data_IF_480135661763
#
_entry.id   IF_480135661763
#
_cell.length_a   1.000
_cell.length_b   1.000
_cell.length_c   1.000
_cell.angle_alpha   90.00
_cell.angle_beta   90.00
_cell.angle_gamma   90.00
#
_symmetry.space_group_name_H-M   'P 1'
#
loop_
_entity.id
_entity.type
_entity.pdbx_description
1 polymer ?
#
# COMPACT_ATOMS: atom_id res chain seq x y z
N UNK A 1 22.34 19.33 4.57
CA UNK A 1 23.00 20.43 4.39
C UNK A 1 21.78 21.64 2.82
N UNK A 2 21.36 21.95 3.70
CA UNK A 2 20.32 23.16 2.92
C UNK A 2 20.73 23.46 1.83
N UNK A 3 20.44 23.01 0.71
CA UNK A 3 20.32 23.83 -0.73
C UNK A 3 19.60 24.85 -0.93
N UNK A 4 19.07 25.81 -1.04
CA UNK A 4 18.47 26.32 -1.74
C UNK A 4 17.53 26.46 -3.07
N UNK A 5 15.99 26.54 -3.17
CA UNK A 5 15.83 25.94 -4.35
C UNK A 5 16.50 26.64 -5.57
N UNK A 6 17.32 28.11 -5.73
CA UNK A 6 17.77 28.57 -6.59
C UNK A 6 19.36 27.76 -7.02
N UNK A 7 19.99 27.61 -6.01
CA UNK A 7 20.81 26.77 -6.09
C UNK A 7 20.31 25.22 -6.53
N UNK A 8 19.72 24.59 -6.11
CA UNK A 8 19.45 23.22 -6.88
C UNK A 8 18.83 23.39 -7.92
N UNK A 9 18.04 24.26 -8.77
CA UNK A 9 17.57 24.32 -9.87
C UNK A 9 18.54 24.59 -10.83
N UNK A 10 19.92 25.50 -10.11
CA UNK A 10 21.18 25.39 -11.28
C UNK A 10 21.70 24.53 -11.15
N UNK A 11 21.94 23.42 -10.39
CA UNK A 11 22.88 22.16 -10.34
C UNK A 11 22.02 21.03 -11.43
N UNK A 12 20.29 21.33 -11.03
CA UNK A 12 19.73 20.23 -11.91
C UNK A 12 19.90 20.35 -13.51
N UNK A 13 19.73 22.16 -13.52
CA UNK A 13 20.03 22.47 -15.32
C UNK A 13 21.40 22.31 -15.79
N UNK A 14 22.39 22.27 -14.72
CA UNK A 14 23.90 22.19 -15.52
C UNK A 14 24.02 20.70 -15.62
N UNK A 15 23.35 19.73 -15.19
CA UNK A 15 23.08 18.04 -15.22
C UNK A 15 22.93 17.88 -16.45
N UNK A 16 22.15 18.44 -17.16
CA UNK A 16 21.71 18.52 -18.72
C UNK A 16 20.23 16.75 -18.60
N UNK A 17 19.27 17.30 -17.77
CA UNK A 17 18.52 16.10 -17.66
C UNK A 17 17.82 16.62 -18.60
N UNK A 18 17.19 15.16 -19.31
CA UNK A 18 15.66 15.47 -20.28
C UNK A 18 14.59 15.01 -19.38
N UNK A 19 14.40 14.11 -18.69
CA UNK A 19 13.01 14.01 -17.43
C UNK A 19 13.36 14.27 -15.93
N UNK A 20 12.91 14.77 -15.42
CA UNK A 20 12.84 14.92 -13.98
C UNK A 20 11.49 14.50 -13.24
N UNK A 21 12.10 13.22 -12.32
CA UNK A 21 10.64 12.75 -11.60
C UNK A 21 10.48 12.84 -10.34
N UNK A 22 9.69 13.43 -9.70
CA UNK A 22 9.14 13.53 -8.58
C UNK A 22 9.06 12.45 -7.49
N UNK A 23 9.61 12.31 -6.36
CA UNK A 23 9.14 10.76 -5.95
C UNK A 23 9.21 11.50 -4.19
N UNK A 24 9.55 12.75 -4.17
CA UNK A 24 9.70 13.42 -2.60
C UNK A 24 8.22 13.06 -2.08
N UNK A 25 7.42 13.86 -2.95
CA UNK A 25 5.61 14.61 -3.10
C UNK A 25 6.09 15.63 -1.71
N UNK A 26 4.91 15.81 -0.70
CA UNK A 26 5.05 16.66 0.34
C UNK A 26 5.62 16.88 1.79
N UNK A 27 6.64 15.49 1.50
CA UNK A 27 7.52 15.65 2.69
C UNK A 27 8.91 16.67 2.58
N UNK A 28 8.96 16.93 1.53
CA UNK A 28 10.22 17.82 1.08
C UNK A 28 9.91 19.30 0.08
N UNK A 29 9.11 20.04 0.84
CA UNK A 29 8.66 21.19 -0.10
C UNK A 29 9.69 22.21 -0.29
N UNK A 30 10.80 21.97 0.00
CA UNK A 30 12.32 22.65 -0.45
C UNK A 30 12.47 22.51 -2.00
N UNK A 31 12.17 21.07 -2.37
CA UNK A 31 12.45 19.66 -3.41
C UNK A 31 11.23 20.20 -4.33
N UNK A 32 9.93 20.60 -3.85
CA UNK A 32 8.75 21.34 -4.43
C UNK A 32 8.71 22.69 -5.59
N UNK A 33 9.57 23.38 -4.63
CA UNK A 33 9.97 25.08 -5.12
C UNK A 33 10.87 24.90 -6.06
N UNK A 34 11.75 24.05 -6.24
CA UNK A 34 12.82 23.68 -7.46
C UNK A 34 11.79 23.69 -9.02
N UNK A 35 10.74 22.91 -9.18
CA UNK A 35 10.41 22.68 -10.31
C UNK A 35 9.69 23.67 -10.72
N UNK A 36 8.60 25.17 -10.20
CA UNK A 36 8.23 26.06 -10.62
C UNK A 36 9.53 26.41 -11.23
N UNK A 37 10.94 26.42 -11.45
CA UNK A 37 11.87 26.74 -12.05
C UNK A 37 12.21 26.48 -13.35
N UNK A 38 11.18 25.23 -13.80
CA UNK A 38 11.21 24.14 -14.86
C UNK A 38 13.02 23.95 -14.98
N UNK A 39 13.40 22.88 -14.03
CA UNK A 39 14.94 22.62 -13.65
C UNK A 39 15.18 21.38 -14.68
N UNK A 40 14.04 21.00 -15.66
CA UNK A 40 14.31 20.30 -16.76
C UNK A 40 13.20 20.53 -17.69
N UNK A 41 13.30 19.82 -18.90
CA UNK A 41 12.41 19.79 -20.20
C UNK A 41 10.99 18.95 -20.03
N UNK A 42 11.39 17.90 -19.05
CA UNK A 42 9.71 16.94 -18.93
C UNK A 42 10.31 17.26 -17.14
N UNK A 43 9.18 17.19 -16.38
CA UNK A 43 9.31 17.43 -15.28
C UNK A 43 7.76 16.45 -14.26
N UNK A 44 8.12 14.88 -14.05
CA UNK A 44 6.69 14.03 -13.47
C UNK A 44 6.36 14.02 -12.20
N UNK A 45 5.65 13.92 -11.78
CA UNK A 45 5.00 13.28 -10.18
C UNK A 45 5.22 12.27 -10.43
N UNK A 46 5.97 11.40 -9.22
CA UNK A 46 5.24 9.85 -8.86
C UNK A 46 4.18 10.08 -8.14
N UNK A 47 4.76 10.56 -6.94
CA UNK A 47 4.36 10.53 -5.80
C UNK A 47 3.79 11.80 -5.22
N UNK A 48 3.63 12.58 -4.87
CA UNK A 48 2.21 13.47 -4.59
C UNK A 48 1.43 12.68 -3.74
N UNK A 49 1.48 12.22 -2.75
CA UNK A 49 0.78 12.10 -1.58
C UNK A 49 -0.13 12.81 -1.59
N UNK A 50 -1.30 12.26 -0.99
CA UNK A 50 -2.47 12.81 -0.18
C UNK A 50 -2.86 14.45 -0.57
N UNK A 51 -4.09 14.16 -1.72
CA UNK A 51 -4.53 15.42 -2.14
C UNK A 51 -4.45 15.41 -3.69
N UNK A 52 -5.68 15.49 -4.43
CA UNK A 52 -6.04 15.86 -5.92
C UNK A 52 -5.46 16.81 -6.56
N UNK A 53 -4.98 18.10 -5.58
CA UNK A 53 -5.26 19.07 -5.62
C UNK A 53 -3.95 20.25 -5.44
N UNK A 54 -2.55 19.61 -5.89
CA UNK A 54 -2.02 20.00 -6.03
C UNK A 54 -1.51 20.68 -7.72
N UNK A 55 -2.68 21.44 -7.75
CA UNK A 55 -2.91 21.61 -9.52
C UNK A 55 -1.81 22.06 -10.17
N UNK A 56 -0.84 23.03 -9.58
CA UNK A 56 0.07 24.09 -10.32
C UNK A 56 1.69 24.23 -10.17
N UNK A 57 2.00 22.95 -9.45
CA UNK A 57 3.34 23.11 -9.28
C UNK A 57 4.90 22.91 -10.64
N UNK A 58 4.17 23.41 -11.59
CA UNK A 58 4.71 22.90 -12.82
C UNK A 58 5.31 21.70 -13.41
N UNK A 59 4.37 20.66 -13.30
CA UNK A 59 4.75 19.36 -13.31
C UNK A 59 4.09 18.99 -15.20
N UNK A 60 4.60 18.49 -15.81
CA UNK A 60 3.84 18.16 -17.11
C UNK A 60 2.89 16.99 -17.13
N UNK A 61 3.18 15.77 -16.44
CA UNK A 61 2.70 14.83 -16.12
C UNK A 61 2.96 14.13 -14.40
N UNK A 62 1.77 13.34 -14.60
CA UNK A 62 1.80 12.38 -13.27
C UNK A 62 2.39 10.84 -13.70
N UNK A 63 2.24 10.08 -12.96
CA UNK A 63 2.65 8.53 -12.93
C UNK A 63 1.25 8.11 -12.18
N UNK A 64 0.29 7.25 -12.99
CA UNK A 64 -0.67 6.85 -11.97
C UNK A 64 -1.22 5.48 -12.57
N UNK A 65 -1.50 4.65 -11.63
CA UNK A 65 -1.76 3.11 -11.77
C UNK A 65 -3.25 2.75 -11.88
N UNK A 66 -4.42 3.84 -12.31
CA UNK A 66 -5.55 3.73 -12.54
C UNK A 66 -5.30 4.91 -13.50
N UNK A 67 -6.19 4.82 -14.61
CA UNK A 67 -7.14 5.88 -15.67
C UNK A 67 -7.77 6.84 -14.88
N UNK A 68 -7.51 8.05 -13.76
CA UNK A 68 -8.57 8.61 -13.11
C UNK A 68 -8.55 9.74 -14.71
N UNK A 69 -9.73 10.19 -14.60
CA UNK A 69 -9.88 11.39 -15.71
C UNK A 69 -9.97 12.78 -14.85
N UNK A 70 -8.11 13.41 -14.42
CA UNK A 70 -7.80 14.08 -13.78
C UNK A 70 -7.19 15.12 -15.30
N UNK A 71 -7.06 16.37 -14.98
CA UNK A 71 -6.77 17.61 -15.73
C UNK A 71 -5.65 17.17 -16.20
N UNK A 72 -4.23 16.20 -15.77
CA UNK A 72 -3.22 15.87 -16.78
C UNK A 72 -3.42 14.74 -17.78
N UNK A 73 -1.86 14.94 -18.11
CA UNK A 73 -1.88 14.14 -19.01
C UNK A 73 -1.13 12.74 -18.31
N UNK A 74 -2.21 11.78 -17.05
CA UNK A 74 -2.26 10.37 -16.65
C UNK A 74 -1.17 9.40 -17.70
N UNK A 75 0.41 9.32 -17.03
CA UNK A 75 1.13 7.98 -17.69
C UNK A 75 1.19 7.08 -16.79
N UNK A 76 0.01 6.06 -17.71
CA UNK A 76 -0.17 4.63 -16.45
C UNK A 76 1.33 3.69 -16.75
N UNK A 77 1.44 3.42 -15.19
CA UNK A 77 2.43 2.40 -15.02
C UNK A 77 1.71 1.54 -15.10
N UNK A 78 1.89 0.26 -15.80
CA UNK A 78 1.50 -1.43 -15.63
C UNK A 78 1.65 -1.87 -14.55
N UNK A 79 3.20 -2.06 -14.92
CA UNK A 79 3.23 -2.78 -13.19
C UNK A 79 2.93 -2.15 -11.82
N UNK A 80 2.67 -0.86 -11.72
CA UNK A 80 2.28 0.18 -10.28
C UNK A 80 3.22 1.56 -10.24
N UNK A 81 2.43 2.31 -9.03
CA UNK A 81 3.45 2.92 -8.69
C UNK A 81 4.61 2.58 -7.27
N UNK A 82 4.48 1.23 -7.03
CA UNK A 82 4.84 0.56 -5.91
C UNK A 82 6.36 -0.38 -6.87
N UNK A 83 6.93 -0.49 -6.64
CA UNK A 83 7.79 -1.81 -6.61
C UNK A 83 8.14 -2.85 -5.38
N UNK A 84 7.60 -4.24 -5.77
CA UNK A 84 7.83 -5.08 -4.89
C UNK A 84 8.65 -6.75 -5.25
N UNK A 85 9.45 -6.55 -3.83
CA UNK A 85 10.89 -7.29 -4.20
C UNK A 85 10.18 -8.97 -3.58
N UNK A 86 10.33 -10.26 -4.10
CA UNK A 86 10.06 -11.50 -3.84
C UNK A 86 10.57 -11.29 -2.19
N UNK A 87 9.76 -11.23 -0.91
CA UNK A 87 10.27 -11.85 0.56
C UNK A 87 11.65 -12.32 0.89
N UNK A 88 12.26 -12.51 1.37
CA UNK A 88 13.48 -13.39 1.62
C UNK A 88 13.34 -14.41 2.19
N UNK A 89 11.78 -14.76 3.21
CA UNK A 89 11.16 -15.61 4.11
C UNK A 89 10.57 -16.31 3.18
N UNK A 90 10.53 -17.78 3.53
CA UNK A 90 9.65 -18.62 2.63
C UNK A 90 8.20 -18.57 3.11
N UNK A 91 7.71 -19.47 1.88
CA UNK A 91 5.88 -18.74 1.90
C UNK A 91 5.81 -19.82 2.89
N UNK A 92 4.49 -19.62 4.28
CA UNK A 92 3.69 -20.13 4.32
C UNK A 92 3.06 -21.15 4.08
N UNK A 93 3.36 -22.80 4.00
CA UNK A 93 3.23 -23.54 3.58
C UNK A 93 1.21 -24.05 3.82
N UNK A 94 1.27 -23.63 5.34
CA UNK A 94 0.25 -24.20 6.11
C UNK A 94 -0.47 -22.92 6.36
N UNK A 95 -2.17 -23.00 6.97
CA UNK A 95 -2.97 -22.20 7.59
C UNK A 95 -2.50 -22.09 9.23
N UNK A 96 -1.88 -21.14 9.75
CA UNK A 96 -2.02 -21.44 11.32
C UNK A 96 -3.14 -21.88 12.03
N UNK A 97 -4.06 -21.87 11.43
CA UNK A 97 -5.62 -22.41 11.95
C UNK A 97 -5.62 -23.42 12.28
N UNK A 98 -4.95 -24.33 11.36
CA UNK A 98 -5.12 -25.77 11.18
C UNK A 98 -4.38 -26.42 12.33
N UNK A 99 -3.22 -25.54 12.95
CA UNK A 99 -2.59 -26.11 14.39
C UNK A 99 -3.45 -25.68 15.46
N UNK A 100 -3.35 -24.45 15.78
CA UNK A 100 -4.25 -23.74 16.50
C UNK A 100 -5.63 -23.73 17.15
N UNK A 101 -6.55 -23.88 15.62
CA UNK A 101 -8.10 -24.04 16.53
C UNK A 101 -8.80 -22.84 16.26
N UNK A 102 -8.45 -21.69 15.77
CA UNK A 102 -8.70 -20.39 15.76
C UNK A 102 -8.19 -19.49 14.31
N UNK A 103 -8.52 -18.41 14.15
CA UNK A 103 -8.58 -18.03 12.93
C UNK A 103 -7.84 -16.74 13.50
N UNK A 104 -6.47 -16.05 12.98
CA UNK A 104 -5.92 -14.85 13.41
C UNK A 104 -6.12 -13.68 12.24
N UNK A 105 -6.69 -13.06 12.55
CA UNK A 105 -6.57 -11.82 11.27
C UNK A 105 -4.87 -11.27 12.06
N UNK A 106 -4.42 -10.31 11.02
CA UNK A 106 -3.39 -9.80 11.23
C UNK A 106 -3.17 -7.95 10.96
N UNK A 107 -2.93 -7.36 11.38
CA UNK A 107 -2.64 -5.50 10.90
C UNK A 107 -0.97 -4.97 11.02
N UNK A 108 -1.04 -4.62 10.04
CA UNK A 108 0.37 -3.59 10.04
C UNK A 108 -0.20 -1.84 10.31
N UNK A 109 0.43 -2.04 11.57
CA UNK A 109 0.27 -0.37 12.14
C UNK A 109 0.67 0.28 12.64
N UNK A 110 0.89 1.63 12.63
CA UNK A 110 1.60 2.61 13.55
C UNK A 110 0.22 3.06 14.09
N UNK A 111 0.73 3.28 15.66
CA UNK A 111 -0.98 4.12 16.32
C UNK A 111 -1.34 5.13 15.77
N UNK A 112 -0.63 6.20 15.31
CA UNK A 112 -1.07 7.00 14.30
C UNK A 112 -2.28 6.65 13.47
N UNK A 113 -2.37 5.95 12.54
CA UNK A 113 -2.55 5.17 11.79
C UNK A 113 -4.44 4.66 12.59
N UNK A 114 -4.14 3.85 13.64
CA UNK A 114 -5.73 3.94 14.52
C UNK A 114 -6.55 4.95 14.57
N UNK A 115 -7.72 4.74 14.32
CA UNK A 115 -8.93 5.29 14.68
C UNK A 115 -10.21 4.88 15.35
N UNK A 116 -10.98 5.44 15.63
CA UNK A 116 -12.10 5.08 16.45
C UNK A 116 -13.06 4.22 15.16
N UNK A 117 -13.20 4.67 13.89
CA UNK A 117 -13.87 4.21 12.93
C UNK A 117 -13.34 2.32 12.25
N UNK A 118 -11.55 2.58 12.20
CA UNK A 118 -11.09 0.94 12.10
C UNK A 118 -11.50 0.14 13.06
N UNK A 119 -11.51 0.70 14.38
CA UNK A 119 -11.33 -0.43 15.81
C UNK A 119 -12.69 -0.76 15.99
N UNK A 120 -13.85 -0.07 15.59
CA UNK A 120 -15.43 -0.48 15.42
C UNK A 120 -15.44 -1.32 14.73
N UNK A 121 -15.09 -1.58 13.12
CA UNK A 121 -14.87 -2.20 12.25
C UNK A 121 -14.84 -3.75 12.42
N UNK A 122 -12.74 -3.70 13.07
CA UNK A 122 -12.38 -4.56 13.25
C UNK A 122 -12.96 -5.85 14.66
N UNK A 123 -13.37 -4.50 15.64
CA UNK A 123 -14.24 -5.22 16.77
C UNK A 123 -15.46 -5.84 16.05
N UNK A 124 -16.48 -5.03 15.30
CA UNK A 124 -17.26 -6.17 14.37
C UNK A 124 -16.72 -7.21 13.51
N UNK A 125 -15.93 -7.22 13.05
CA UNK A 125 -15.83 -8.54 12.45
C UNK A 125 -15.13 -9.87 13.09
N UNK A 126 -14.10 -9.42 14.21
CA UNK A 126 -13.94 -10.19 15.74
C UNK A 126 -15.29 -11.02 16.50
N UNK A 127 -16.23 -10.06 16.57
CA UNK A 127 -17.56 -11.07 16.82
C UNK A 127 -18.49 -11.80 16.53
N UNK A 128 -18.11 -11.67 14.49
CA UNK A 128 -18.67 -12.23 13.67
C UNK A 128 -18.13 -13.28 13.49
N UNK A 129 -16.82 -13.52 13.69
CA UNK A 129 -15.75 -14.95 13.75
C UNK A 129 -15.34 -15.63 15.17
N UNK A 130 -16.38 -15.73 16.02
CA UNK A 130 -15.88 -16.19 17.61
C UNK A 130 -14.71 -17.04 17.82
N UNK A 131 -13.75 -16.50 18.80
CA UNK A 131 -12.64 -17.16 19.18
C UNK A 131 -11.59 -16.57 18.44
N UNK A 132 -11.39 -15.85 17.19
CA UNK A 132 -10.84 -15.42 15.96
C UNK A 132 -9.54 -14.11 17.00
N UNK A 133 -8.34 -14.24 16.69
CA UNK A 133 -7.53 -13.06 17.11
C UNK A 133 -7.22 -11.99 15.85
N UNK A 134 -6.85 -10.84 16.63
CA UNK A 134 -6.39 -10.05 16.05
C UNK A 134 -4.89 -9.57 16.50
N UNK A 135 -3.68 -9.78 15.95
CA UNK A 135 -2.86 -10.26 15.99
C UNK A 135 -2.02 -8.48 15.02
N UNK A 136 -1.57 -7.46 16.05
CA UNK A 136 -1.13 -6.54 15.30
C UNK A 136 0.15 -6.66 15.73
N UNK A 137 1.11 -6.10 14.42
CA UNK A 137 2.39 -5.95 14.56
C UNK A 137 3.07 -3.93 13.95
N UNK A 138 3.73 -3.81 14.36
CA UNK A 138 3.85 -2.20 14.66
C UNK A 138 5.37 -1.90 15.11
N UNK A 139 5.90 -1.22 14.94
CA UNK A 139 7.61 -0.57 15.93
C UNK A 139 7.18 0.24 17.29
N UNK A 140 6.26 0.83 17.36
CA UNK A 140 5.46 1.41 18.44
C UNK A 140 4.52 0.76 19.49
N UNK A 141 4.67 -0.11 18.89
CA UNK A 141 3.50 -1.38 19.38
C UNK A 141 4.32 -2.54 20.61
N UNK A 142 5.79 -1.69 20.50
CA UNK A 142 6.84 -2.39 21.71
C UNK A 142 7.16 -1.83 23.01
N UNK A 143 6.06 -0.65 23.03
CA UNK A 143 5.84 -0.16 24.49
C UNK A 143 4.43 -0.74 25.32
N UNK A 144 5.03 -0.93 26.47
CA UNK A 144 3.55 -1.64 27.15
C UNK A 144 2.53 -0.44 27.71
N UNK A 145 2.93 0.85 27.57
CA UNK A 145 1.96 1.97 27.37
C UNK A 145 0.92 2.10 25.87
N UNK A 146 1.56 2.07 24.94
CA UNK A 146 0.91 2.22 24.19
C UNK A 146 0.16 0.65 23.58
N UNK A 147 0.46 0.01 24.58
CA UNK A 147 -0.60 -1.16 23.94
C UNK A 147 -1.57 -1.32 25.09
N UNK A 148 -1.72 -0.97 26.03
CA UNK A 148 -2.78 -0.75 27.43
C UNK A 148 -3.88 0.55 26.46
N UNK A 149 -3.08 1.65 26.17
CA UNK A 149 -3.77 2.90 25.67
C UNK A 149 -4.48 2.33 24.50
N UNK A 150 -4.14 0.94 23.29
CA UNK A 150 -4.96 0.93 22.32
C UNK A 150 -5.71 -0.31 22.68
N UNK A 151 -5.61 -1.17 24.24
CA UNK A 151 -6.63 -2.18 24.29
C UNK A 151 -8.20 -1.54 24.70
N UNK A 152 -7.00 -0.05 25.40
CA UNK A 152 -8.17 0.38 26.05
C UNK A 152 -9.52 1.24 25.28
N UNK A 153 -8.96 1.20 24.29
CA UNK A 153 -10.19 1.91 23.12
C UNK A 153 -11.32 1.11 22.56
N UNK A 154 -11.26 -0.43 22.96
CA UNK A 154 -12.02 -0.98 22.93
C UNK A 154 -13.05 -1.16 24.08
N UNK A 155 -14.35 -0.67 23.83
CA UNK A 155 -15.17 -0.37 24.64
C UNK A 155 -15.81 -1.75 24.97
N UNK A 156 -15.15 -3.04 24.59
CA UNK A 156 -15.41 -4.41 24.94
C UNK A 156 -14.18 -5.08 25.15
N UNK A 157 -14.97 -5.88 26.41
CA UNK A 157 -13.31 -6.65 27.02
C UNK A 157 -13.66 -7.96 26.21
N UNK A 158 -14.47 -8.14 25.74
CA UNK A 158 -14.72 -9.47 24.72
C UNK A 158 -13.26 -9.70 23.53
N UNK A 159 -13.48 -8.51 23.38
CA UNK A 159 -12.96 -7.74 21.94
C UNK A 159 -11.34 -7.97 22.49
N UNK A 160 -11.29 -6.83 23.35
CA UNK A 160 -9.99 -6.63 24.19
C UNK A 160 -9.14 -7.90 24.09
N UNK A 161 -9.99 -9.17 24.88
CA UNK A 161 -9.44 -10.34 25.23
C UNK A 161 -8.68 -10.78 23.98
N UNK A 162 -9.26 -10.27 22.61
CA UNK A 162 -8.69 -11.21 21.19
C UNK A 162 -8.11 -10.25 20.69
N UNK A 163 -6.91 -9.43 20.95
CA UNK A 163 -6.32 -8.55 21.02
C UNK A 163 -4.88 -9.06 21.33
N UNK A 164 -3.60 -9.03 20.20
CA UNK A 164 -2.57 -9.82 20.86
C UNK A 164 -1.70 -9.06 19.73
N UNK A 165 -0.44 -8.49 20.27
CA UNK A 165 0.80 -8.10 19.72
C UNK A 165 1.83 -8.99 19.91
N UNK A 166 2.38 -8.79 18.32
CA UNK A 166 3.77 -9.76 17.82
C UNK A 166 4.84 -9.17 18.56
N UNK A 167 5.19 -10.22 18.93
CA UNK A 167 6.24 -9.93 20.15
C UNK A 167 7.69 -9.49 18.90
N UNK A 168 7.75 -10.45 18.20
CA UNK A 168 9.00 -10.51 17.35
C UNK A 168 9.06 -9.15 16.25
N UNK A 169 10.18 -8.66 16.12
CA UNK A 169 10.27 -7.43 15.30
C UNK A 169 10.62 -7.79 13.31
N UNK A 170 10.01 -8.84 13.47
CA UNK A 170 10.33 -9.08 12.21
C UNK A 170 9.05 -9.24 11.47
N UNK A 171 8.67 -8.88 10.22
CA UNK A 171 7.48 -9.17 9.45
C UNK A 171 7.18 -10.68 8.83
N UNK A 172 8.38 -11.04 8.96
CA UNK A 172 8.04 -12.56 8.52
C UNK A 172 7.72 -13.18 9.93
N UNK A 173 8.00 -12.91 10.39
CA UNK A 173 7.44 -13.87 11.64
C UNK A 173 6.18 -13.30 12.04
N UNK A 174 5.67 -12.39 12.11
CA UNK A 174 4.41 -11.83 11.55
C UNK A 174 3.25 -12.89 10.65
N UNK A 175 4.19 -12.58 9.79
CA UNK A 175 3.12 -13.50 8.61
C UNK A 175 2.88 -14.56 8.71
N UNK A 176 3.82 -15.17 9.39
CA UNK A 176 3.78 -17.02 10.03
C UNK A 176 2.52 -17.43 10.79
N UNK A 177 2.27 -16.01 11.28
CA UNK A 177 1.50 -16.51 12.63
C UNK A 177 -0.42 -15.88 12.27
N UNK A 178 -0.26 -15.50 11.26
CA UNK A 178 -1.29 -14.72 10.62
C UNK A 178 -2.09 -15.82 9.60
N UNK A 179 -3.89 -15.60 9.89
CA UNK A 179 -4.43 -16.35 8.82
C UNK A 179 -5.18 -15.22 7.50
N UNK A 180 -5.10 -14.90 7.86
CA UNK A 180 -5.97 -13.24 6.89
C UNK A 180 -5.15 -11.75 7.39
N UNK A 181 -4.75 -11.25 5.95
CA UNK A 181 -4.44 -10.04 6.82
C UNK A 181 -5.41 -8.88 6.53
N UNK A 182 -5.49 -7.95 7.90
CA UNK A 182 -6.86 -6.94 7.71
C UNK A 182 -6.08 -5.51 6.83
N UNK A 183 -6.69 -4.35 6.82
CA UNK A 183 -6.06 -3.25 6.26
C UNK A 183 -6.91 -2.28 7.50
N UNK A 184 -5.87 -1.27 7.77
CA UNK A 184 -6.60 0.13 8.42
C UNK A 184 -6.88 1.01 7.82
N UNK A 185 -7.75 1.75 7.97
CA UNK A 185 -8.16 3.22 7.13
C UNK A 185 -8.54 4.19 7.90
N UNK A 186 -8.13 5.09 7.64
CA UNK A 186 -7.86 5.47 6.19
C UNK A 186 -6.55 5.85 5.69
N UNK A 187 -5.41 4.86 6.50
CA UNK A 187 -4.12 5.01 5.90
C UNK A 187 -3.98 3.52 6.19
N UNK A 188 -3.41 2.64 4.97
CA UNK A 188 -2.95 1.77 4.55
C UNK A 188 -1.72 1.62 3.92
N UNK A 189 -0.87 1.36 3.99
CA UNK A 189 0.55 0.97 3.14
C UNK A 189 0.26 -0.44 2.16
N UNK A 190 0.69 -0.61 0.99
CA UNK A 190 0.78 -1.84 -0.03
C UNK A 190 1.95 -3.03 0.15
N UNK A 191 3.01 -2.53 0.73
CA UNK A 191 4.13 -3.30 1.39
C UNK A 191 4.18 -4.69 2.09
N UNK A 192 3.22 -4.39 3.30
CA UNK A 192 2.65 -5.90 3.75
C UNK A 192 1.64 -6.52 3.20
N UNK A 193 0.98 -5.59 2.46
CA UNK A 193 -0.49 -6.49 1.69
C UNK A 193 0.34 -7.15 0.50
N UNK A 194 1.65 -6.85 0.16
CA UNK A 194 1.96 -7.28 -0.93
C UNK A 194 2.71 -8.93 -0.76
N UNK A 195 3.72 -8.44 0.37
CA UNK A 195 4.63 -9.48 1.26
C UNK A 195 3.27 -11.02 1.68
N UNK A 196 2.00 -10.26 1.83
CA UNK A 196 1.31 -11.36 2.62
C UNK A 196 0.58 -11.93 1.64
N UNK A 197 0.26 -11.39 0.40
CA UNK A 197 -0.24 -12.00 -0.81
C UNK A 197 1.16 -13.24 -1.69
N UNK A 198 2.02 -12.86 -1.75
CA UNK A 198 2.90 -13.53 -1.90
C UNK A 198 3.61 -14.77 -1.29
N UNK A 199 3.42 -14.58 0.01
CA UNK A 199 3.01 -15.24 1.22
C UNK A 199 1.67 -16.53 1.00
N UNK A 200 0.49 -16.27 0.26
CA UNK A 200 -0.39 -17.00 -0.10
C UNK A 200 -1.68 -16.02 1.62
N UNK A 201 -1.23 -15.16 1.76
CA UNK A 201 -2.50 -14.68 3.09
C UNK A 201 -3.04 -13.95 2.14
N UNK A 202 -4.31 -14.14 2.09
CA UNK A 202 -5.68 -13.14 2.02
C UNK A 202 -5.45 -11.84 2.43
N UNK A 203 -5.73 -10.83 1.76
CA UNK A 203 -5.74 -9.63 2.36
C UNK A 203 -7.39 -9.08 2.08
N UNK A 204 -7.88 -8.16 3.40
CA UNK A 204 -9.23 -7.68 3.57
C UNK A 204 -8.39 -6.15 3.11
N UNK A 205 -9.06 -5.58 2.56
CA UNK A 205 -8.90 -4.11 2.45
C UNK A 205 -10.12 -3.10 2.39
N UNK A 206 -10.27 -1.87 2.14
CA UNK A 206 -10.99 -1.13 1.48
C UNK A 206 -10.92 -0.28 1.10
N UNK A 207 -12.00 0.00 -0.51
CA UNK A 207 -11.50 1.14 -1.25
C UNK A 207 -11.83 2.49 -0.37
N UNK A 208 -11.02 3.87 -0.35
CA UNK A 208 -10.98 4.89 0.03
C UNK A 208 -11.29 5.90 -0.80
N UNK A 209 -11.48 7.12 -1.21
CA UNK A 209 -11.18 8.24 -1.96
C UNK A 209 -9.86 8.33 -1.36
N UNK A 210 -9.11 8.75 -0.72
CA UNK A 210 -8.03 8.86 -0.53
C UNK A 210 -6.45 8.37 -1.29
N UNK A 211 -5.70 8.30 -1.89
CA UNK A 211 -5.03 7.72 -2.77
C UNK A 211 -3.94 7.05 -1.62
N UNK A 212 -3.67 6.74 -0.72
CA UNK A 212 -2.93 6.28 0.08
C UNK A 212 -3.60 4.63 0.19
N UNK A 213 -5.08 4.52 1.08
CA UNK A 213 -5.56 3.47 0.51
C UNK A 213 -5.70 2.97 -0.50
N UNK A 214 -6.28 3.62 -1.51
CA UNK A 214 -6.15 3.38 -2.58
C UNK A 214 -5.44 2.27 -3.25
N UNK A 215 -4.09 2.11 -3.21
CA UNK A 215 -2.94 1.19 -3.38
C UNK A 215 -2.86 0.14 -2.95
N UNK A 216 -3.25 -0.36 -1.97
CA UNK A 216 -3.70 -1.90 -1.73
C UNK A 216 -4.57 -2.22 -2.53
N UNK A 217 -6.01 -1.61 -2.87
CA UNK A 217 -7.13 -1.72 -3.49
C UNK A 217 -6.56 -1.72 -4.71
N UNK A 218 -5.53 -1.15 -5.38
CA UNK A 218 -5.16 -1.32 -6.92
C UNK A 218 -4.33 -2.20 -7.11
N UNK A 219 -3.50 -2.57 -6.05
CA UNK A 219 -2.81 -3.98 -6.23
C UNK A 219 -3.60 -5.31 -6.30
N UNK A 220 -4.59 -5.28 -5.14
CA UNK A 220 -5.57 -6.63 -5.22
C UNK A 220 -6.21 -6.16 -6.66
N UNK A 221 -6.59 -4.83 -7.98
CA UNK A 221 -7.07 -5.10 -8.69
C UNK A 221 -6.44 -5.36 -10.24
N UNK A 222 -4.72 -5.13 -9.69
CA UNK A 222 -4.18 -5.96 -10.80
C UNK A 222 -4.04 -7.07 -10.48
N UNK A 223 -3.97 -7.81 -9.42
CA UNK A 223 -3.85 -9.18 -9.33
C UNK A 223 -5.00 -10.32 -9.36
N UNK A 224 -6.72 -8.93 -9.96
CA UNK A 224 -7.55 -9.76 -10.01
C UNK A 224 -8.74 -10.36 -8.89
N UNK A 225 -7.76 -9.88 -7.97
CA UNK A 225 -8.59 -9.94 -6.47
C UNK A 225 -9.32 -9.05 -5.92
N UNK A 226 -9.82 -7.56 -6.41
CA UNK A 226 -10.38 -6.77 -6.13
C UNK A 226 -11.66 -7.14 -5.60
N UNK A 227 -12.64 -8.09 -6.56
CA UNK A 227 -14.08 -8.63 -6.04
C UNK A 227 -14.48 -9.25 -4.91
N UNK A 228 -13.34 -10.05 -4.59
CA UNK A 228 -13.23 -10.74 -3.40
C UNK A 228 -12.52 -10.57 -2.21
N UNK A 229 -11.58 -9.08 -2.25
CA UNK A 229 -10.74 -8.47 -1.06
C UNK A 229 -10.57 -7.14 -0.79
N UNK A 230 -11.60 -6.48 -1.81
CA UNK A 230 -11.82 -4.95 -2.02
C UNK A 230 -12.86 -4.43 -1.26
N UNK A 231 -13.65 -4.16 0.16
CA UNK A 231 -14.47 -3.88 -0.02
C UNK A 231 -15.08 -2.37 -0.09
N UNK A 232 -16.94 -2.16 -0.84
CA UNK A 232 -16.96 -0.48 -0.89
C UNK A 232 -17.02 0.12 0.55
N UNK A 233 -17.42 -0.97 1.38
CA UNK A 233 -17.78 0.14 2.75
C UNK A 233 -17.25 -0.69 3.66
N UNK A 234 -17.69 -0.38 5.13
CA UNK A 234 -17.48 -0.87 6.46
C UNK A 234 -18.47 -2.49 6.67
N UNK A 235 -19.30 -2.19 6.05
CA UNK A 235 -20.87 -3.31 5.80
C UNK A 235 -19.99 -4.67 4.98
N UNK A 236 -19.72 -4.42 4.21
CA UNK A 236 -19.02 -5.21 3.22
C UNK A 236 -17.57 -5.97 3.64
N UNK A 237 -16.37 -4.68 4.28
CA UNK A 237 -15.46 -5.24 4.78
C UNK A 237 -15.46 -6.22 6.19
N UNK A 238 -16.75 -5.76 6.66
CA UNK A 238 -17.21 -6.73 7.93
C UNK A 238 -17.33 -8.43 7.23
N UNK A 239 -17.92 -8.21 6.40
CA UNK A 239 -18.92 -9.35 5.51
C UNK A 239 -17.54 -10.19 5.18
N UNK A 240 -16.51 -9.56 4.54
CA UNK A 240 -15.72 -9.92 3.66
C UNK A 240 -14.84 -10.59 4.54
N UNK A 241 -14.52 -10.23 5.46
CA UNK A 241 -13.44 -10.40 6.45
C UNK A 241 -14.01 -11.67 6.92
N UNK A 242 -15.26 -11.74 7.39
CA UNK A 242 -16.63 -12.74 8.20
C UNK A 242 -16.05 -14.13 7.05
N UNK A 243 -16.09 -14.07 6.10
CA UNK A 243 -16.16 -14.73 4.98
C UNK A 243 -15.16 -16.20 4.95
N UNK A 244 -13.76 -15.12 5.02
CA UNK A 244 -12.34 -15.32 4.80
C UNK A 244 -12.33 -15.77 6.44
N UNK A 245 -12.98 -15.81 7.55
CA UNK A 245 -12.87 -16.00 8.58
C UNK A 245 -13.35 -17.44 8.86
N UNK A 246 -14.33 -17.81 8.39
CA UNK A 246 -15.24 -18.81 8.40
C UNK A 246 -14.62 -20.01 7.80
N UNK A 247 -13.93 -19.68 6.24
CA UNK A 247 -13.95 -20.57 5.49
C UNK A 247 -12.27 -21.09 5.45
N UNK A 248 -12.28 -22.28 6.13
CA UNK A 248 -10.85 -23.15 6.25
C UNK A 248 -10.02 -23.53 4.30
N UNK A 249 -11.48 -23.82 3.71
CA UNK A 249 -10.93 -24.49 2.85
C UNK A 249 -11.05 -22.88 1.80
N UNK A 250 -11.34 -21.79 1.56
CA UNK A 250 -11.05 -20.67 0.86
C UNK A 250 -9.64 -20.18 0.84
N UNK A 251 -9.33 -20.35 2.59
CA UNK A 251 -7.75 -19.85 2.52
C UNK A 251 -6.63 -21.03 2.11
N UNK A 252 -7.28 -22.25 2.24
CA UNK A 252 -6.49 -23.41 1.74
C UNK A 252 -6.11 -23.19 0.77
N UNK A 253 -7.34 -22.83 -0.21
CA UNK A 253 -7.50 -23.11 -1.86
C UNK A 253 -6.36 -21.84 -2.13
N UNK A 254 -6.68 -20.76 -1.81
CA UNK A 254 -6.30 -19.55 -2.04
C UNK A 254 -3.79 -19.42 -1.82
N UNK A 255 -4.04 -20.47 -0.38
CA UNK A 255 -2.30 -20.16 -0.40
C UNK A 255 -1.71 -21.63 -1.29
N UNK A 256 -2.91 -22.44 -1.73
CA UNK A 256 -1.95 -23.59 -2.72
C UNK A 256 -2.38 -23.06 -4.32
N UNK A 257 -3.52 -22.82 -4.89
CA UNK A 257 -3.64 -21.98 -6.53
C UNK A 257 -3.49 -20.83 -7.03
N UNK A 258 -3.42 -19.89 -6.22
CA UNK A 258 -3.25 -18.32 -6.77
C UNK A 258 -2.07 -17.94 -5.83
N UNK A 259 -1.52 -18.24 -5.34
CA UNK A 259 -0.10 -17.78 -5.15
C UNK A 259 0.87 -18.08 -5.66
N UNK A 260 0.91 -18.95 -6.84
CA UNK A 260 1.97 -18.97 -8.12
C UNK A 260 1.22 -18.14 -8.83
N UNK A 261 0.31 -17.96 -9.31
CA UNK A 261 -0.17 -16.66 -9.93
C UNK A 261 0.12 -15.34 -9.24
N UNK A 262 0.58 -15.31 -8.91
CA UNK A 262 0.48 -13.60 -7.65
C UNK A 262 2.23 -13.63 -7.53
N UNK A 263 3.16 -14.91 -7.59
CA UNK A 263 4.27 -15.07 -7.85
C UNK A 263 5.11 -14.74 -9.27
N UNK A 264 4.54 -15.44 -10.11
CA UNK A 264 4.90 -15.16 -11.20
C UNK A 264 3.71 -14.00 -12.04
N UNK A 265 3.61 -13.51 -11.43
CA UNK A 265 2.89 -12.01 -11.74
C UNK A 265 3.96 -10.74 -11.99
N UNK A 266 3.99 -10.09 -12.97
CA UNK A 266 5.43 -8.89 -12.86
C UNK A 266 4.89 -8.12 -12.03
N UNK A 267 3.95 -7.80 -10.70
CA UNK A 267 4.04 -7.16 -9.71
C UNK A 267 5.35 -6.95 -8.76
N UNK A 268 6.16 -8.16 -8.72
CA UNK A 268 7.09 -8.49 -8.11
C UNK A 268 8.47 -8.57 -9.15
N UNK A 269 8.97 -8.20 -10.36
CA UNK A 269 9.46 -8.53 -11.35
C UNK A 269 10.00 -6.95 -11.49
N UNK A 270 10.57 -6.24 -10.83
CA UNK A 270 11.53 -5.13 -11.13
C UNK A 270 12.03 -4.96 -12.38
N UNK A 271 12.71 -5.53 -12.81
CA UNK A 271 12.30 -5.21 -14.51
C UNK A 271 11.20 -4.71 -15.45
N UNK A 272 10.29 -5.49 -15.21
CA UNK A 272 9.18 -5.36 -15.46
C UNK A 272 9.04 -4.17 -15.43
N UNK A 273 8.70 -3.80 -14.29
CA UNK A 273 8.23 -2.08 -13.87
C UNK A 273 9.32 -1.08 -14.53
N UNK A 274 10.57 -1.26 -14.48
CA UNK A 274 11.45 -0.66 -14.51
C UNK A 274 11.61 -0.39 -16.16
N UNK A 275 11.24 -1.87 -17.33
CA UNK A 275 11.20 -1.53 -18.75
C UNK A 275 9.33 -0.50 -18.74
N UNK A 276 8.60 -0.19 -17.97
CA UNK A 276 7.55 0.15 -18.14
C UNK A 276 7.87 1.62 -17.99
N UNK A 277 8.41 1.77 -16.93
CA UNK A 277 8.88 3.59 -16.47
C UNK A 277 9.42 4.13 -17.50
N UNK A 278 10.97 3.09 -18.21
CA UNK A 278 11.69 3.74 -19.28
C UNK A 278 10.75 4.14 -20.40
N UNK A 279 9.57 3.43 -21.25
CA UNK A 279 9.17 3.81 -21.89
C UNK A 279 8.14 4.45 -21.49
N UNK A 280 7.84 5.08 -20.53
CA UNK A 280 6.74 5.99 -20.11
C UNK A 280 7.76 7.44 -20.13
N UNK A 281 9.02 7.38 -19.57
CA UNK A 281 9.76 8.57 -20.10
C UNK A 281 10.00 9.00 -21.26
N UNK A 282 10.26 8.07 -22.05
CA UNK A 282 10.57 8.35 -23.60
C UNK A 282 9.23 9.05 -24.40
N UNK A 283 8.13 8.45 -23.78
CA UNK A 283 6.93 8.83 -24.32
C UNK A 283 7.06 10.32 -23.89
N UNK A 284 7.07 10.35 -22.69
CA UNK A 284 6.94 11.76 -22.14
C UNK A 284 7.57 12.59 -22.70
N UNK A 285 8.90 12.17 -22.60
CA UNK A 285 10.09 13.77 -23.71
C UNK A 285 9.34 13.57 -25.36
N UNK A 286 9.30 12.73 -25.77
CA UNK A 286 8.82 12.72 -27.55
C UNK A 286 7.73 13.53 -27.56
N UNK A 287 6.59 13.26 -26.53
CA UNK A 287 5.39 14.45 -26.21
C UNK A 287 5.85 15.76 -26.12
N UNK A 288 7.24 16.16 -25.34
CA UNK A 288 7.51 16.97 -24.90
C UNK A 288 7.88 18.51 -26.08
N UNK A 289 8.42 17.52 -26.79
CA UNK A 289 9.69 17.62 -28.31
C UNK A 289 8.83 18.08 -29.55
N UNK A 290 7.92 17.29 -28.97
CA UNK A 290 6.75 17.44 -30.19
C UNK A 290 5.68 18.91 -29.87
N UNK A 291 5.85 19.19 -28.72
CA UNK A 291 5.30 20.25 -28.53
C UNK A 291 6.12 21.89 -28.11
N UNK A 292 7.41 21.34 -29.23
CA UNK A 292 8.13 22.53 -29.05
C UNK A 292 9.35 23.22 -27.59
N UNK A 293 9.38 21.97 -26.64
CA UNK A 293 10.13 22.84 -25.65
C UNK A 293 11.64 22.40 -26.13
N UNK A 294 12.54 22.87 -26.08
CA UNK A 294 13.75 23.26 -26.48
C UNK A 294 14.67 22.87 -25.03
N UNK A 295 15.90 22.07 -25.01
CA UNK A 295 16.93 22.31 -23.92
C UNK A 295 17.23 24.01 -24.11
#
# INVERSE_FOLDING_TARGET
RDIDKYTLAAILRGENLDVLVDISGIGEPGLLSTKSLRSAPVQLDWRLGIGNSIVELGYDGELTDIREGGNREGFRVLGGLYSFTPPAASPVETCPSKSNGFVTFGAEVDLVELNRETLDVWGSVLLSVPKSRLLLFGNELTHPLAVESLISKFDNSEIAAQIEICEESSRASFLREIDILVTAFPYCRPYCPAEALFSGIPVISMRMVNRVCQDTANLLQRLGFAQKMVAANAEEYIALAGDWGKNTDLRSAFRSDETQAIRESGVFDLKVITRDLEKIYFQAYEAAVDRGVKK
#
